data_IF_799713560973
#
_entry.id   IF_799713560973
#
_cell.length_a   1.000
_cell.length_b   1.000
_cell.length_c   1.000
_cell.angle_alpha   90.00
_cell.angle_beta   90.00
_cell.angle_gamma   90.00
#
_symmetry.space_group_name_H-M   'P 1'
#
loop_
_entity.id
_entity.type
_entity.pdbx_description
1 polymer ?
#
# COMPACT_ATOMS: atom_id res chain seq x y z
N UNK A 1 -10.72 19.92 3.79
CA UNK A 1 -10.53 18.84 2.89
C UNK A 1 -11.77 18.56 2.41
N UNK A 2 -11.44 17.15 1.54
CA UNK A 2 -12.83 16.93 1.04
C UNK A 2 -13.75 15.62 1.67
N UNK A 3 -12.68 15.15 2.28
CA UNK A 3 -12.94 13.40 3.16
C UNK A 3 -12.59 14.03 4.93
N UNK A 4 -12.83 15.19 5.40
CA UNK A 4 -12.20 15.69 6.55
C UNK A 4 -11.19 16.34 7.00
N UNK A 5 -10.80 16.77 8.06
CA UNK A 5 -9.27 17.38 8.27
C UNK A 5 -8.99 16.26 9.67
N UNK A 6 -9.52 15.44 9.71
CA UNK A 6 -9.10 14.57 11.18
C UNK A 6 -8.88 12.96 10.34
N UNK A 7 -7.83 12.26 11.15
CA UNK A 7 -8.07 10.75 10.48
C UNK A 7 -9.19 9.69 10.71
N UNK A 8 -9.65 10.34 11.68
CA UNK A 8 -11.37 10.00 12.39
C UNK A 8 -12.02 10.14 11.24
N UNK A 9 -12.29 11.19 10.77
CA UNK A 9 -13.49 11.87 9.45
C UNK A 9 -12.74 11.20 8.23
N UNK A 10 -12.12 11.21 8.09
CA UNK A 10 -11.26 10.59 6.68
C UNK A 10 -11.26 9.10 7.23
N UNK A 11 -10.89 8.43 7.78
CA UNK A 11 -11.61 6.65 8.00
C UNK A 11 -13.14 5.83 7.81
N UNK A 12 -13.76 6.94 8.59
CA UNK A 12 -15.57 7.12 8.32
C UNK A 12 -15.93 7.27 7.11
N UNK A 13 -15.42 8.20 6.26
CA UNK A 13 -16.02 8.52 4.77
C UNK A 13 -15.05 7.17 4.16
N UNK A 14 -13.86 6.54 4.05
CA UNK A 14 -13.18 5.60 3.54
C UNK A 14 -13.93 4.05 4.24
N UNK A 15 -14.60 3.79 5.00
CA UNK A 15 -15.89 2.81 5.27
C UNK A 15 -16.64 2.45 4.80
N UNK A 16 -17.35 4.28 3.98
CA UNK A 16 -18.24 4.11 3.61
C UNK A 16 -18.42 3.08 2.44
N UNK A 17 -17.20 2.39 1.83
CA UNK A 17 -17.16 1.06 1.09
C UNK A 17 -17.67 0.04 1.36
N UNK A 18 -17.93 0.05 2.82
CA UNK A 18 -17.78 -1.30 3.46
C UNK A 18 -19.78 -1.82 3.34
N UNK A 19 -19.73 -3.17 2.98
CA UNK A 19 -20.32 -3.70 2.57
C UNK A 19 -21.35 -4.96 3.74
N UNK A 20 -22.84 -5.31 3.96
CA UNK A 20 -22.71 -6.23 4.74
C UNK A 20 -22.65 -7.48 4.09
N UNK A 21 -22.18 -8.20 5.47
CA UNK A 21 -21.62 -9.56 4.92
C UNK A 21 -20.63 -9.63 3.92
N UNK A 22 -20.18 -8.26 3.78
CA UNK A 22 -18.89 -8.03 2.75
C UNK A 22 -17.58 -7.77 3.43
N UNK A 23 -16.39 -9.26 3.80
CA UNK A 23 -15.11 -8.83 4.41
C UNK A 23 -14.38 -8.01 3.78
N UNK A 24 -14.04 -7.14 5.26
CA UNK A 24 -13.31 -5.70 5.22
C UNK A 24 -12.35 -5.78 5.31
N UNK A 25 -10.91 -5.68 4.86
CA UNK A 25 -9.66 -6.22 4.75
C UNK A 25 -8.97 -4.63 5.01
N UNK A 26 -8.60 -4.67 5.94
CA UNK A 26 -7.40 -3.27 6.40
C UNK A 26 -5.87 -3.73 6.79
N UNK A 27 -4.53 -2.69 6.34
CA UNK A 27 -3.58 -2.68 7.39
C UNK A 27 -3.50 -1.98 8.53
N UNK A 28 -2.87 -2.41 9.10
CA UNK A 28 -2.42 -1.34 10.66
C UNK A 28 -2.78 -0.49 10.56
N UNK A 29 -3.08 0.79 11.10
CA UNK A 29 -3.55 2.03 11.19
C UNK A 29 -3.07 2.92 12.86
N UNK A 30 -2.87 3.86 12.95
CA UNK A 30 -3.38 4.67 14.53
C UNK A 30 -5.00 3.96 14.74
N UNK A 31 -4.86 3.62 16.44
CA UNK A 31 -5.74 3.41 16.88
C UNK A 31 -7.44 4.23 17.13
N UNK A 32 -7.03 5.11 16.73
CA UNK A 32 -8.33 6.28 16.16
C UNK A 32 -8.69 5.97 14.95
N UNK A 33 -8.32 5.43 13.97
CA UNK A 33 -8.78 5.03 12.58
C UNK A 33 -9.48 4.02 12.55
N UNK A 34 -8.34 3.35 13.28
CA UNK A 34 -8.74 1.68 13.18
C UNK A 34 -10.03 1.20 14.15
N UNK A 35 -10.48 2.36 14.96
CA UNK A 35 -11.79 2.07 15.86
C UNK A 35 -13.09 2.61 15.19
N UNK A 36 -12.58 3.83 14.74
CA UNK A 36 -13.89 3.58 13.36
C UNK A 36 -13.94 3.04 12.64
N UNK A 37 -12.93 2.42 11.85
CA UNK A 37 -13.41 0.96 10.98
C UNK A 37 -13.85 -0.10 11.07
N UNK A 38 -13.34 -0.54 12.71
CA UNK A 38 -13.89 -1.45 13.56
C UNK A 38 -15.62 -1.08 13.90
N UNK A 39 -15.59 -0.05 14.19
CA UNK A 39 -17.23 0.45 14.93
C UNK A 39 -17.94 0.19 13.73
N UNK A 40 -17.60 0.94 12.80
CA UNK A 40 -18.33 0.96 10.94
C UNK A 40 -18.37 -0.63 10.57
N UNK A 41 -17.34 -1.84 10.53
CA UNK A 41 -17.56 -2.71 10.41
C UNK A 41 -18.66 -3.69 11.78
N UNK A 42 -18.81 -3.54 12.88
CA UNK A 42 -19.89 -3.73 13.30
C UNK A 42 -21.34 -3.03 13.56
N UNK A 43 -21.47 -1.95 12.74
CA UNK A 43 -22.79 -1.62 12.11
C UNK A 43 -23.17 -1.80 11.17
N UNK A 44 -22.36 -2.27 10.05
CA UNK A 44 -22.55 -2.92 9.05
C UNK A 44 -22.81 -4.36 8.76
N UNK A 45 -22.53 -5.08 10.09
CA UNK A 45 -22.61 -6.19 10.16
C UNK A 45 -21.18 -6.73 9.01
N UNK A 46 -19.94 -6.58 9.20
CA UNK A 46 -18.97 -6.66 8.12
C UNK A 46 -17.45 -7.65 8.58
N UNK A 47 -17.51 -9.02 8.19
CA UNK A 47 -16.50 -9.47 9.16
C UNK A 47 -15.14 -8.68 8.85
N UNK A 48 -14.48 -8.02 9.58
CA UNK A 48 -13.12 -6.91 9.58
C UNK A 48 -11.88 -8.02 9.86
N UNK A 49 -10.86 -7.38 8.95
CA UNK A 49 -9.83 -8.20 9.29
C UNK A 49 -8.60 -6.98 9.15
N UNK A 50 -7.54 -7.24 9.91
CA UNK A 50 -6.09 -6.84 9.48
C UNK A 50 -5.38 -7.52 8.66
N UNK A 51 -4.68 -7.25 7.39
CA UNK A 51 -3.88 -8.22 7.02
C UNK A 51 -2.52 -7.76 7.57
N UNK A 52 -1.30 -8.71 7.84
CA UNK A 52 -0.44 -8.77 8.56
C UNK A 52 0.92 -8.73 6.96
N UNK A 53 1.89 -7.67 7.23
CA UNK A 53 2.50 -7.48 6.14
C UNK A 53 3.55 -9.58 6.12
N UNK A 54 3.85 -9.91 4.93
CA UNK A 54 4.20 -11.19 4.31
C UNK A 54 5.41 -10.85 5.51
N UNK A 55 5.60 -12.31 6.06
CA UNK A 55 6.88 -12.27 6.89
C UNK A 55 8.41 -12.21 6.22
N UNK A 56 9.83 -11.66 6.35
CA UNK A 56 10.76 -12.25 5.98
C UNK A 56 11.02 -13.40 5.46
N UNK A 57 10.85 -14.25 6.58
CA UNK A 57 11.01 -15.64 5.75
C UNK A 57 10.32 -16.23 4.79
N UNK A 58 9.28 -15.56 4.50
CA UNK A 58 8.17 -15.94 3.56
C UNK A 58 8.78 -15.52 2.10
N UNK A 59 9.27 -13.76 2.68
CA UNK A 59 9.82 -13.06 1.28
C UNK A 59 11.31 -13.92 0.71
N UNK A 60 12.30 -14.35 1.59
CA UNK A 60 13.42 -14.88 1.32
C UNK A 60 13.48 -16.42 1.24
N UNK A 61 12.17 -17.26 1.01
CA UNK A 61 12.48 -18.71 1.00
C UNK A 61 12.01 -18.75 -0.25
N UNK A 62 11.01 -17.69 -1.15
CA UNK A 62 10.36 -17.51 -2.57
C UNK A 62 11.20 -16.74 -3.17
N UNK A 63 12.25 -16.38 -2.95
CA UNK A 63 13.12 -15.31 -3.41
C UNK A 63 12.57 -13.81 -4.27
N UNK A 64 11.40 -13.45 -3.62
CA UNK A 64 10.50 -12.39 -4.03
C UNK A 64 10.94 -11.05 -4.27
N UNK A 65 11.29 -10.92 -5.48
CA UNK A 65 11.81 -9.65 -5.88
C UNK A 65 10.22 -8.45 -6.15
N UNK A 66 9.51 -7.97 -5.73
CA UNK A 66 8.75 -7.07 -6.28
C UNK A 66 8.75 -6.12 -7.52
N UNK A 67 7.78 -6.57 -8.41
CA UNK A 67 7.53 -5.61 -9.42
C UNK A 67 7.82 -4.11 -9.69
N UNK A 68 6.88 -3.71 -8.28
CA UNK A 68 7.07 -2.45 -7.56
C UNK A 68 7.89 -1.76 -6.89
N UNK A 69 8.95 -0.85 -6.99
CA UNK A 69 9.84 -0.41 -6.12
C UNK A 69 9.04 0.45 -4.77
N UNK A 70 9.90 0.36 -3.88
CA UNK A 70 9.98 0.74 -2.67
C UNK A 70 9.21 0.14 -1.44
N UNK A 71 10.15 0.31 0.20
CA UNK A 71 9.78 -0.43 1.00
C UNK A 71 8.18 -0.70 1.08
N UNK A 72 7.24 0.79 1.21
CA UNK A 72 5.81 0.19 1.12
C UNK A 72 4.77 -0.85 0.44
N UNK A 73 6.00 -0.63 -0.86
CA UNK A 73 5.06 -2.19 -1.45
C UNK A 73 5.24 -3.41 -0.79
N UNK A 74 6.12 -3.52 -0.14
CA UNK A 74 5.69 -4.82 0.22
C UNK A 74 4.81 -5.07 1.35
N UNK A 75 4.00 -3.68 2.02
CA UNK A 75 2.58 -3.62 2.50
C UNK A 75 1.87 -4.13 1.81
N UNK A 76 1.62 -2.74 0.66
CA UNK A 76 0.73 -2.96 -0.12
C UNK A 76 0.54 -4.44 -1.05
N UNK A 77 1.65 -4.82 -1.53
CA UNK A 77 1.77 -6.38 -1.81
C UNK A 77 0.45 -7.37 -0.96
N UNK A 78 1.24 -7.71 0.51
CA UNK A 78 0.85 -8.21 1.24
C UNK A 78 -1.04 -8.19 1.07
N UNK A 79 -1.59 -6.72 1.52
CA UNK A 79 -2.70 -6.61 1.35
C UNK A 79 -3.40 -7.10 0.08
N UNK A 80 -3.15 -6.82 -0.94
CA UNK A 80 -3.30 -7.17 -2.10
C UNK A 80 -3.54 -8.94 -2.51
N UNK A 81 -2.39 -9.59 -1.99
CA UNK A 81 -2.19 -11.13 -1.60
C UNK A 81 -3.59 -11.70 -1.01
N UNK A 82 -3.68 -11.15 0.12
CA UNK A 82 -4.67 -11.61 1.25
C UNK A 82 -6.31 -10.83 0.53
N UNK A 83 -6.61 -9.74 0.20
CA UNK A 83 -7.71 -9.48 -0.66
C UNK A 83 -7.82 -10.65 -1.69
N UNK A 84 -7.24 -10.82 -2.41
CA UNK A 84 -7.04 -11.99 -3.65
C UNK A 84 -7.65 -13.41 -2.87
N UNK A 85 -6.93 -13.72 -2.21
CA UNK A 85 -6.89 -15.25 -1.23
C UNK A 85 -8.43 -14.60 -0.89
N UNK A 86 -8.76 -13.93 -0.02
CA UNK A 86 -10.08 -13.90 0.47
C UNK A 86 -11.37 -13.48 -0.68
N UNK A 87 -10.95 -13.53 -1.62
CA UNK A 87 -12.20 -13.07 -3.19
C UNK A 87 -12.19 -14.54 -3.27
N UNK A 88 -10.86 -14.97 -3.44
CA UNK A 88 -11.09 -16.31 -4.20
C UNK A 88 -11.53 -17.64 -3.65
N UNK A 89 -11.75 -17.72 -2.02
CA UNK A 89 -12.07 -18.44 -1.06
C UNK A 89 -13.54 -18.41 -1.11
N UNK A 90 -14.18 -17.01 -1.25
CA UNK A 90 -15.44 -16.36 -1.19
C UNK A 90 -15.94 -17.08 -2.66
N UNK A 91 -15.62 -16.83 -3.97
CA UNK A 91 -16.09 -17.07 -5.22
C UNK A 91 -16.09 -18.78 -5.19
N UNK A 92 -15.29 -19.56 -4.98
CA UNK A 92 -15.12 -21.01 -4.58
C UNK A 92 -16.17 -21.67 -3.45
N UNK A 93 -16.44 -21.08 -2.03
CA UNK A 93 -17.54 -21.26 -1.59
C UNK A 93 -18.88 -21.09 -2.18
N UNK A 94 -18.98 -19.94 -2.30
CA UNK A 94 -20.28 -19.77 -2.89
C UNK A 94 -20.68 -20.59 -4.35
N UNK A 95 -19.80 -21.40 -5.18
CA UNK A 95 -20.35 -22.50 -5.81
C UNK A 95 -20.41 -24.05 -5.56
N UNK A 96 -19.74 -23.75 -4.14
CA UNK A 96 -20.60 -25.36 -3.30
C UNK A 96 -21.70 -24.98 -2.39
N UNK A 97 -22.15 -24.34 -2.68
CA UNK A 97 -23.42 -23.78 -1.72
C UNK A 97 -22.84 -24.01 0.43
N UNK A 98 -21.92 -23.77 0.39
CA UNK A 98 -20.98 -23.69 1.88
C UNK A 98 -21.83 -22.66 2.16
N UNK A 99 -22.95 -22.82 3.20
CA UNK A 99 -22.89 -21.45 4.04
C UNK A 99 -21.80 -20.75 5.45
N UNK A 100 -20.86 -21.74 5.31
CA UNK A 100 -19.86 -21.48 6.78
C UNK A 100 -18.55 -20.20 6.31
N UNK A 101 -18.71 -19.77 6.74
CA UNK A 101 -17.87 -18.64 6.83
C UNK A 101 -18.26 -17.24 7.16
N UNK A 102 -18.79 -16.59 8.20
CA UNK A 102 -19.35 -15.93 8.47
C UNK A 102 -18.28 -15.93 9.91
N UNK A 103 -17.00 -15.38 9.90
CA UNK A 103 -16.54 -15.36 11.36
C UNK A 103 -17.44 -13.80 12.26
N UNK A 104 -17.47 -14.61 13.58
CA UNK A 104 -18.25 -13.61 14.48
C UNK A 104 -17.43 -12.42 14.54
N UNK A 105 -17.96 -10.98 14.26
CA UNK A 105 -17.56 -9.57 14.49
C UNK A 105 -16.37 -9.96 15.85
N UNK A 106 -15.70 -9.38 16.01
CA UNK A 106 -14.65 -9.27 16.96
C UNK A 106 -15.47 -7.66 18.10
N UNK A 107 -15.23 -8.85 19.22
CA UNK A 107 -16.10 -8.18 20.47
C UNK A 107 -15.83 -6.39 20.93
N UNK A 108 -14.37 -6.88 20.73
CA UNK A 108 -13.03 -5.53 20.67
C UNK A 108 -12.32 -5.75 20.14
N UNK A 109 -11.60 -4.59 20.00
CA UNK A 109 -10.70 -3.89 18.59
C UNK A 109 -9.24 -4.75 19.41
N UNK A 110 -9.32 -5.53 20.40
CA UNK A 110 -7.69 -5.77 20.52
C UNK A 110 -8.21 -8.04 19.85
N UNK A 111 -9.63 -8.10 19.63
CA UNK A 111 -9.78 -9.22 19.11
C UNK A 111 -9.88 -9.42 17.60
N UNK A 112 -9.31 -8.08 16.55
CA UNK A 112 -9.54 -8.11 15.60
C UNK A 112 -8.89 -9.24 14.76
N UNK A 113 -9.14 -10.19 13.72
CA UNK A 113 -8.42 -11.22 13.48
C UNK A 113 -7.40 -10.45 12.60
N UNK A 114 -6.18 -11.40 12.64
CA UNK A 114 -5.02 -11.11 11.86
C UNK A 114 -4.72 -11.99 10.65
N UNK A 115 -5.13 -11.68 9.29
CA UNK A 115 -4.97 -11.96 8.36
C UNK A 115 -3.14 -12.21 8.13
N UNK A 116 -2.68 -13.73 7.66
CA UNK A 116 -1.39 -13.73 7.17
C UNK A 116 -1.17 -14.78 5.96
N UNK A 117 0.03 -14.37 5.43
CA UNK A 117 -0.30 -15.16 4.55
C UNK A 117 1.36 -16.30 4.86
N UNK A 118 1.04 -17.61 4.72
CA UNK A 118 2.08 -18.75 5.08
C UNK A 118 2.81 -19.00 4.07
N UNK A 119 2.17 -19.40 2.70
CA UNK A 119 2.80 -20.13 1.69
C UNK A 119 1.46 -19.56 0.39
N UNK A 120 2.61 -19.27 -0.55
CA UNK A 120 1.94 -18.50 -2.42
C UNK A 120 2.63 -19.23 -3.05
N UNK A 121 1.81 -20.05 -3.87
CA UNK A 121 1.91 -20.40 -4.88
C UNK A 121 2.81 -19.87 -6.58
N UNK A 122 3.56 -20.51 -6.92
CA UNK A 122 4.00 -19.68 -8.34
C UNK A 122 3.39 -18.87 -9.42
N UNK A 123 2.26 -19.06 -9.63
CA UNK A 123 1.42 -17.87 -9.97
C UNK A 123 1.44 -16.94 -9.14
N UNK A 124 1.44 -16.62 -8.06
CA UNK A 124 1.40 -15.42 -7.31
C UNK A 124 2.76 -15.01 -7.35
N UNK A 125 3.61 -15.77 -6.92
CA UNK A 125 5.20 -14.71 -7.25
C UNK A 125 5.31 -14.63 -8.39
N UNK A 126 5.09 -15.06 -9.09
CA UNK A 126 5.50 -14.41 -10.62
C UNK A 126 4.16 -12.85 -10.44
N UNK A 127 2.78 -13.13 -10.37
CA UNK A 127 2.39 -11.80 -10.24
C UNK A 127 2.90 -10.81 -9.44
N UNK A 128 3.19 -10.97 -8.52
CA UNK A 128 3.94 -9.75 -7.31
C UNK A 128 5.08 -9.42 -8.12
N UNK A 129 6.31 -10.40 -8.61
CA UNK A 129 7.36 -9.96 -9.39
C UNK A 129 7.24 -9.30 -10.65
N UNK A 130 6.05 -9.60 -11.78
CA UNK A 130 6.26 -8.87 -12.54
C UNK A 130 4.81 -7.89 -12.98
N UNK A 131 4.33 -7.53 -11.54
CA UNK A 131 3.76 -6.40 -11.65
C UNK A 131 4.20 -5.18 -11.77
N UNK A 132 3.67 -4.36 -12.68
CA UNK A 132 3.93 -2.65 -12.94
C UNK A 132 2.79 -1.94 -12.93
N UNK A 133 3.56 -0.70 -12.10
CA UNK A 133 2.82 0.29 -12.17
C UNK A 133 3.22 1.52 -12.60
N UNK A 134 2.58 2.20 -13.55
CA UNK A 134 3.00 2.86 -14.43
C UNK A 134 2.76 4.15 -13.51
N UNK A 135 3.85 5.19 -13.36
CA UNK A 135 3.96 6.39 -12.00
C UNK A 135 4.02 6.17 -10.71
N UNK A 136 4.12 4.61 -10.12
CA UNK A 136 4.42 4.29 -9.06
C UNK A 136 6.20 3.95 -8.62
N UNK A 137 6.77 4.86 -8.00
CA UNK A 137 8.03 4.22 -7.79
C UNK A 137 8.90 3.94 -9.30
N UNK A 138 8.72 4.47 -10.53
CA UNK A 138 9.08 4.47 -11.45
C UNK A 138 10.63 4.82 -12.14
N UNK A 139 10.86 3.78 -12.35
CA UNK A 139 12.60 4.32 -13.06
C UNK A 139 12.07 3.82 -14.70
N UNK A 140 12.71 4.81 -15.65
CA UNK A 140 12.81 4.47 -16.99
C UNK A 140 14.18 4.86 -17.77
N UNK A 141 14.98 4.26 -18.06
CA UNK A 141 15.98 4.63 -18.70
C UNK A 141 16.04 5.05 -20.31
N UNK A 142 17.04 5.56 -20.32
CA UNK A 142 16.83 6.60 -21.17
C UNK A 142 18.88 7.08 -21.87
N UNK A 143 19.32 6.96 -23.02
CA UNK A 143 20.26 7.12 -23.47
C UNK A 143 20.53 8.28 -23.20
N UNK A 144 21.56 8.58 -21.98
CA UNK A 144 21.77 9.95 -21.17
C UNK A 144 21.12 10.42 -19.97
N UNK A 145 20.07 9.65 -20.20
CA UNK A 145 18.68 10.37 -18.75
C UNK A 145 17.91 8.97 -18.55
N UNK A 146 17.91 9.44 -16.88
CA UNK A 146 16.98 8.72 -16.39
C UNK A 146 15.28 9.24 -15.82
N UNK A 147 13.97 8.90 -16.19
CA UNK A 147 13.47 9.54 -15.00
C UNK A 147 13.42 8.56 -14.48
N UNK A 148 12.59 9.15 -12.74
CA UNK A 148 12.28 8.63 -11.82
C UNK A 148 11.09 9.48 -11.75
N UNK A 149 9.85 8.36 -11.74
CA UNK A 149 8.14 9.02 -11.91
C UNK A 149 7.81 8.51 -10.33
N UNK A 150 6.80 9.10 -9.76
CA UNK A 150 5.87 9.04 -8.97
C UNK A 150 4.40 9.90 -9.18
N UNK A 151 4.11 9.51 -8.50
CA UNK A 151 2.80 10.75 -7.87
C UNK A 151 2.34 11.20 -6.76
N UNK A 152 3.03 10.72 -6.06
CA UNK A 152 3.37 11.26 -4.02
C UNK A 152 2.60 12.76 -4.42
N UNK A 153 1.46 12.74 -3.43
CA UNK A 153 1.03 14.61 -3.83
C UNK A 153 0.20 14.69 -1.86
N UNK A 154 0.84 13.35 -0.84
CA UNK A 154 0.63 13.49 0.22
C UNK A 154 1.41 13.92 0.93
N UNK A 155 2.26 14.27 2.33
CA UNK A 155 3.47 14.35 3.12
C UNK A 155 3.93 12.87 3.56
N UNK A 156 2.91 11.80 3.75
CA UNK A 156 3.50 10.79 3.76
C UNK A 156 3.78 9.73 2.67
N UNK A 157 2.72 10.23 1.63
CA UNK A 157 3.49 9.25 0.29
C UNK A 157 4.82 9.96 -0.37
N UNK A 158 4.50 11.39 -0.03
CA UNK A 158 6.18 11.97 -0.45
C UNK A 158 7.19 11.80 0.38
N UNK A 159 7.33 11.21 1.66
CA UNK A 159 8.52 10.24 2.70
C UNK A 159 8.52 9.43 1.87
N UNK A 160 7.80 8.68 1.39
CA UNK A 160 7.99 6.85 0.62
C UNK A 160 8.65 7.26 -0.43
N UNK A 161 8.08 8.39 -1.06
CA UNK A 161 9.01 8.45 -2.44
C UNK A 161 10.23 8.91 -2.58
N UNK A 162 10.67 9.98 -1.45
CA UNK A 162 12.39 10.24 -1.25
C UNK A 162 12.44 9.11 -0.85
N UNK A 163 12.24 8.03 0.00
CA UNK A 163 13.19 7.05 0.33
C UNK A 163 13.33 6.06 -0.57
N UNK A 164 12.72 5.85 -1.45
CA UNK A 164 12.91 5.25 -2.76
C UNK A 164 13.27 5.92 -4.33
N UNK A 165 13.31 7.49 -4.33
CA UNK A 165 14.23 7.94 -5.09
C UNK A 165 15.77 7.95 -4.72
N UNK A 166 16.02 8.10 -3.63
CA UNK A 166 16.99 8.17 -3.09
C UNK A 166 18.29 7.02 -3.00
N UNK A 167 17.34 6.06 -3.33
CA UNK A 167 17.61 4.41 -3.48
C UNK A 167 17.80 3.96 -4.82
N UNK A 168 17.25 4.40 -5.65
CA UNK A 168 17.37 4.44 -6.81
C UNK A 168 18.14 4.94 -7.77
N UNK A 169 18.38 6.23 -7.30
CA UNK A 169 19.55 7.17 -7.53
C UNK A 169 20.92 6.50 -7.12
N UNK A 170 20.80 6.13 -6.18
CA UNK A 170 22.31 5.34 -5.28
C UNK A 170 22.27 4.04 -5.96
N UNK A 171 21.59 3.15 -6.78
CA UNK A 171 21.71 2.00 -7.55
C UNK A 171 22.57 2.52 -9.06
N UNK A 172 21.86 3.97 -9.47
CA UNK A 172 22.02 4.19 -10.93
C UNK A 172 23.35 4.62 -10.89
N UNK A 173 23.90 5.64 -9.78
CA UNK A 173 25.20 6.37 -9.46
C UNK A 173 26.39 5.65 -9.35
N UNK A 174 26.23 4.33 -8.86
CA UNK A 174 27.81 3.34 -8.87
C UNK A 174 28.93 3.69 -9.70
N UNK A 175 28.82 4.24 -10.85
CA UNK A 175 29.59 4.62 -11.59
C UNK A 175 30.33 5.72 -11.52
N UNK A 176 30.52 6.77 -10.59
CA UNK A 176 30.80 8.47 -10.50
C UNK A 176 30.82 8.75 -11.44
N UNK A 177 29.98 8.79 -12.15
CA UNK A 177 29.76 10.13 -13.47
C UNK A 177 29.22 11.52 -12.72
N UNK A 178 29.51 12.32 -13.11
CA UNK A 178 29.08 13.56 -12.95
C UNK A 178 27.66 13.45 -13.39
N UNK A 179 26.49 13.48 -13.04
CA UNK A 179 24.49 13.69 -13.00
C UNK A 179 24.20 15.45 -12.21
N UNK A 180 23.23 15.49 -13.39
CA UNK A 180 22.30 16.78 -13.02
C UNK A 180 21.22 16.20 -12.76
N UNK A 181 20.63 16.36 -11.64
CA UNK A 181 19.55 16.07 -10.84
C UNK A 181 18.48 17.00 -11.19
N UNK A 182 17.38 17.17 -12.00
CA UNK A 182 15.99 18.16 -12.16
C UNK A 182 15.20 17.73 -11.32
N UNK A 183 14.13 18.56 -11.09
CA UNK A 183 12.97 18.57 -10.19
C UNK A 183 11.88 18.75 -11.12
N UNK A 184 10.99 17.73 -11.57
CA UNK A 184 9.61 18.49 -12.13
C UNK A 184 8.67 18.02 -11.74
N UNK A 185 8.39 18.94 -10.34
CA UNK A 185 7.29 19.48 -9.33
C UNK A 185 6.08 19.19 -10.02
N UNK A 186 4.83 19.01 -9.95
CA UNK A 186 3.44 19.74 -10.02
C UNK A 186 2.07 19.29 -8.95
N UNK A 187 1.76 19.65 -8.64
CA UNK A 187 0.50 20.03 -7.72
C UNK A 187 -0.82 20.45 -8.04
N UNK A 188 -1.77 19.76 -7.86
CA UNK A 188 -3.52 20.04 -8.42
C UNK A 188 -3.88 20.40 -7.03
N UNK A 189 -4.83 21.34 -7.03
CA UNK A 189 -5.94 21.78 -5.74
C UNK A 189 -5.40 22.63 -4.98
N UNK A 190 -5.87 22.44 -3.43
CA UNK A 190 -5.57 23.66 -2.24
C UNK A 190 -4.15 22.97 -1.50
N UNK A 191 -3.77 21.95 -1.89
CA UNK A 191 -2.92 21.53 -1.15
C UNK A 191 -1.04 22.55 -0.71
N UNK A 192 -1.14 22.04 0.70
CA UNK A 192 0.20 22.93 1.15
C UNK A 192 1.64 22.43 0.69
N UNK A 193 1.44 23.08 -0.37
CA UNK A 193 2.81 22.81 -1.43
C UNK A 193 4.14 22.70 -0.87
N UNK A 194 4.44 23.83 0.57
CA UNK A 194 5.25 24.51 1.04
C UNK A 194 5.41 23.06 1.64
N UNK A 195 4.88 21.95 2.52
CA UNK A 195 5.07 21.31 3.20
C UNK A 195 5.42 19.79 2.41
N UNK A 196 4.70 20.01 1.24
CA UNK A 196 5.24 18.82 0.23
C UNK A 196 6.72 19.02 -0.44
N UNK A 197 7.26 20.19 -0.58
CA UNK A 197 8.33 20.44 -1.27
C UNK A 197 9.66 20.16 0.05
N UNK A 198 8.69 20.97 1.29
CA UNK A 198 10.00 20.36 1.86
C UNK A 198 10.29 19.30 2.01
N UNK A 199 9.77 17.85 1.86
CA UNK A 199 10.22 16.94 2.03
C UNK A 199 11.25 16.49 0.72
N UNK A 200 11.19 17.10 0.06
CA UNK A 200 12.42 16.96 -0.78
C UNK A 200 13.22 17.68 -0.90
N UNK A 201 13.78 18.70 -0.32
CA UNK A 201 15.27 19.74 -0.14
C UNK A 201 16.19 18.24 0.26
N UNK A 202 15.97 17.07 0.88
CA UNK A 202 16.69 16.21 1.20
C UNK A 202 17.57 15.47 -0.32
N UNK A 203 16.74 15.92 -1.29
CA UNK A 203 16.82 15.51 -2.41
C UNK A 203 18.58 15.95 -3.41
N UNK A 204 19.09 16.90 -2.87
CA UNK A 204 19.72 17.88 -3.59
C UNK A 204 19.84 17.68 -5.18
N UNK A 205 18.45 18.16 -5.64
CA UNK A 205 18.11 18.71 -7.05
C UNK A 205 19.52 19.73 -7.01
N UNK A 206 19.99 19.99 -8.27
CA UNK A 206 20.79 21.10 -8.79
C UNK A 206 20.13 22.39 -9.32
N UNK A 207 18.93 22.69 -9.81
CA UNK A 207 18.24 23.67 -10.13
C UNK A 207 16.64 23.73 -8.86
#
# INVERSE_FOLDING_TARGET
>A
ALLGNTITEIAWNKAGIFKPGRPAITVEHERAALEVLWKRSVEIQNPFYIAKEMSDLLIQSNKIQLGIAGAKQAENASLAIQLFYMWQQLRHNASKNMTEYIPKAASSMEEIPQLQVSELDDATIKALSSCVWPGRAQTIHRTGLTYYLDGAHTKESMQVCVQWFQQAVHQDTQHNKKHVRILLFNTTSDRDVGSLLACLTQCHFDA
#
